data_IF_701976272629
#
_entry.id   IF_701976272629
#
_cell.length_a   1.000
_cell.length_b   1.000
_cell.length_c   1.000
_cell.angle_alpha   90.00
_cell.angle_beta   90.00
_cell.angle_gamma   90.00
#
_symmetry.space_group_name_H-M   'P 1'
#
loop_
_entity.id
_entity.type
_entity.pdbx_description
1 polymer ?
#
# COMPACT_ATOMS: atom_id res chain seq x y z
N UNK A 1 -24.77 -16.33 24.54
CA UNK A 1 -23.58 -15.36 23.84
C UNK A 1 -22.03 -14.79 24.15
N UNK A 2 -21.22 -15.66 23.74
CA UNK A 2 -20.28 -15.53 24.48
C UNK A 2 -19.61 -14.16 23.45
N UNK A 3 -18.91 -13.03 23.68
CA UNK A 3 -18.29 -11.92 23.62
C UNK A 3 -17.35 -11.89 23.31
N UNK A 4 -16.53 -12.64 21.71
CA UNK A 4 -14.94 -13.15 22.12
C UNK A 4 -14.50 -11.79 21.53
N UNK A 5 -13.33 -11.48 22.49
CA UNK A 5 -12.35 -10.24 22.08
C UNK A 5 -11.78 -9.90 20.90
N UNK A 6 -11.67 -8.48 20.62
CA UNK A 6 -11.40 -8.19 18.89
C UNK A 6 -10.24 -9.03 18.70
N UNK A 7 -9.02 -8.97 19.57
CA UNK A 7 -7.77 -10.38 19.09
C UNK A 7 -7.95 -11.91 18.49
N UNK A 8 -9.02 -12.52 19.11
CA UNK A 8 -9.66 -13.60 18.96
C UNK A 8 -10.23 -13.85 17.45
N UNK A 9 -10.58 -12.28 17.15
CA UNK A 9 -11.48 -12.64 16.25
C UNK A 9 -10.61 -12.34 14.46
N UNK A 10 -9.40 -11.50 14.49
CA UNK A 10 -8.54 -11.68 13.74
C UNK A 10 -7.19 -12.94 13.71
N UNK A 11 -7.00 -13.31 14.78
CA UNK A 11 -6.24 -14.07 14.78
C UNK A 11 -6.92 -15.72 14.41
N UNK A 12 -8.49 -15.89 14.69
CA UNK A 12 -8.91 -16.44 13.92
C UNK A 12 -9.30 -16.61 12.57
N UNK A 13 -9.83 -15.39 12.07
CA UNK A 13 -9.45 -14.41 10.45
C UNK A 13 -7.83 -14.85 9.20
N UNK A 14 -6.69 -14.26 10.04
CA UNK A 14 -5.72 -14.43 10.14
C UNK A 14 -5.33 -16.13 10.19
N UNK A 15 -5.92 -17.33 10.69
CA UNK A 15 -5.41 -18.99 10.70
C UNK A 15 -6.49 -18.98 9.80
N UNK A 16 -7.95 -18.75 9.79
CA UNK A 16 -8.76 -19.14 8.37
C UNK A 16 -8.57 -18.78 7.50
N UNK A 17 -7.63 -17.52 6.90
CA UNK A 17 -7.20 -17.11 6.14
C UNK A 17 -6.04 -17.67 5.65
N UNK A 18 -5.17 -18.61 6.27
CA UNK A 18 -4.15 -18.87 5.60
C UNK A 18 -4.37 -20.02 6.10
N UNK A 19 -5.62 -21.08 6.64
CA UNK A 19 -6.04 -21.91 6.30
C UNK A 19 -6.89 -22.17 4.92
N UNK A 20 -7.81 -21.42 4.70
CA UNK A 20 -8.02 -21.39 3.06
C UNK A 20 -6.84 -20.91 2.11
N UNK A 21 -6.00 -20.44 2.60
CA UNK A 21 -4.39 -19.79 1.35
C UNK A 21 -3.86 -21.04 1.84
N UNK A 22 -3.62 -22.11 2.72
CA UNK A 22 -3.27 -23.31 2.66
C UNK A 22 -3.76 -24.48 1.73
N UNK A 23 -5.09 -24.36 1.26
CA UNK A 23 -5.88 -25.28 0.37
C UNK A 23 -5.64 -24.54 -0.55
N UNK A 24 -5.21 -23.33 -0.69
CA UNK A 24 -4.80 -23.21 -2.01
C UNK A 24 -3.39 -23.44 -2.29
N UNK A 25 -2.90 -23.34 -0.99
CA UNK A 25 -1.15 -23.59 -1.36
C UNK A 25 -1.31 -24.94 -1.87
N UNK A 26 -2.11 -25.88 -1.13
CA UNK A 26 -1.65 -27.15 -2.11
C UNK A 26 -2.42 -27.02 -3.80
N UNK A 27 -2.93 -26.08 -3.89
CA UNK A 27 -3.05 -25.76 -5.54
C UNK A 27 -2.17 -24.89 -6.00
N UNK A 28 -1.30 -23.96 -5.33
CA UNK A 28 -0.15 -23.37 -5.49
C UNK A 28 1.02 -23.92 -5.71
N UNK A 29 1.47 -25.30 -5.07
CA UNK A 29 2.35 -25.84 -5.39
C UNK A 29 2.09 -27.05 -6.17
N UNK A 30 0.46 -27.18 -7.01
CA UNK A 30 0.72 -27.61 -8.25
C UNK A 30 -0.51 -26.73 -9.42
N UNK A 31 0.27 -25.42 -9.49
CA UNK A 31 -0.18 -23.97 -10.47
C UNK A 31 0.46 -24.81 -11.63
N UNK A 32 0.28 -26.27 -11.71
CA UNK A 32 0.58 -26.92 -13.61
C UNK A 32 -1.89 -27.05 -13.82
N UNK A 33 -1.71 -25.76 -13.78
CA UNK A 33 -2.81 -26.11 -15.44
C UNK A 33 -3.43 -24.26 -15.30
N UNK A 34 -3.17 -24.09 -16.55
CA UNK A 34 -4.48 -23.02 -17.40
C UNK A 34 -3.43 -22.04 -17.89
N UNK A 35 -2.26 -21.38 -17.72
CA UNK A 35 -2.29 -19.98 -18.27
C UNK A 35 -1.03 -20.52 -19.06
N UNK A 36 -0.85 -20.25 -20.18
CA UNK A 36 0.23 -20.41 -21.08
C UNK A 36 1.15 -18.97 -20.90
N UNK A 37 1.44 -18.58 -19.83
CA UNK A 37 2.05 -17.12 -19.55
C UNK A 37 3.73 -17.40 -19.28
N UNK A 38 4.44 -16.91 -20.36
CA UNK A 38 5.49 -16.90 -19.69
C UNK A 38 6.25 -15.76 -18.35
N UNK A 39 7.06 -16.76 -17.25
CA UNK A 39 7.61 -16.13 -16.30
C UNK A 39 8.84 -15.42 -16.95
N UNK A 40 8.86 -13.87 -16.24
CA UNK A 40 9.63 -13.07 -15.93
C UNK A 40 10.97 -13.20 -15.30
N UNK A 41 10.26 -13.56 -14.15
CA UNK A 41 10.86 -14.24 -12.31
C UNK A 41 10.38 -15.19 -11.74
N UNK A 42 10.97 -16.42 -11.54
CA UNK A 42 10.50 -17.69 -10.81
C UNK A 42 11.44 -17.56 -9.66
N UNK A 43 11.42 -17.68 -8.11
CA UNK A 43 12.45 -17.87 -7.76
C UNK A 43 11.53 -18.73 -6.50
N UNK A 44 11.93 -19.70 -6.75
CA UNK A 44 10.83 -20.98 -5.85
C UNK A 44 11.06 -20.64 -4.20
N UNK A 45 12.41 -20.31 -3.89
CA UNK A 45 12.52 -19.92 -2.44
C UNK A 45 13.42 -18.67 -1.97
N UNK A 46 12.74 -17.35 -1.87
CA UNK A 46 13.79 -16.47 -1.33
C UNK A 46 13.73 -16.22 -0.15
N UNK A 47 14.25 -15.67 0.45
CA UNK A 47 14.58 -15.20 1.92
C UNK A 47 14.93 -13.52 1.70
N UNK A 48 14.19 -12.91 2.07
CA UNK A 48 14.46 -11.01 2.49
C UNK A 48 14.65 -10.78 3.89
N UNK A 49 15.64 -9.77 4.20
CA UNK A 49 16.25 -8.86 5.18
C UNK A 49 16.09 -7.78 5.33
N UNK A 50 15.91 -6.95 5.90
CA UNK A 50 16.88 -5.85 5.84
C UNK A 50 17.14 -4.93 7.58
N UNK A 51 18.04 -4.69 8.02
CA UNK A 51 18.44 -3.94 9.04
C UNK A 51 18.45 -5.10 10.72
N UNK A 52 18.43 -6.36 10.11
CA UNK A 52 18.94 -7.01 10.58
C UNK A 52 17.25 -8.06 11.11
N UNK A 53 16.25 -7.53 10.69
CA UNK A 53 15.09 -7.78 10.38
C UNK A 53 14.13 -9.21 9.01
N UNK A 54 13.80 -10.11 9.62
CA UNK A 54 13.62 -10.94 8.28
C UNK A 54 12.10 -10.78 7.82
N UNK A 55 12.04 -9.63 7.07
CA UNK A 55 10.55 -9.56 6.35
C UNK A 55 10.33 -10.59 5.30
N UNK A 56 10.71 -11.45 4.58
CA UNK A 56 10.44 -12.65 3.82
C UNK A 56 11.16 -14.21 4.31
N UNK A 57 10.64 -14.60 4.52
CA UNK A 57 11.41 -16.37 4.47
C UNK A 57 10.52 -17.47 3.80
N UNK A 58 11.38 -18.20 2.61
CA UNK A 58 11.20 -19.25 2.21
C UNK A 58 9.99 -19.15 1.52
N UNK A 59 9.80 -17.92 0.57
CA UNK A 59 8.77 -17.91 -0.02
C UNK A 59 8.73 -17.63 -2.13
N UNK A 60 8.31 -17.98 -2.68
CA UNK A 60 8.21 -18.42 -4.37
C UNK A 60 8.15 -16.61 -4.32
N UNK A 61 8.66 -16.23 -5.35
CA UNK A 61 8.50 -14.95 -5.95
C UNK A 61 8.78 -15.50 -7.69
N UNK A 62 7.22 -15.19 -7.59
CA UNK A 62 7.27 -15.06 -9.31
C UNK A 62 6.65 -13.84 -9.85
N UNK A 63 6.38 -13.57 -11.51
CA UNK A 63 6.15 -13.01 -11.98
C UNK A 63 5.90 -13.38 -13.84
N UNK A 64 4.61 -12.94 -14.02
CA UNK A 64 4.71 -13.62 -15.67
C UNK A 64 4.68 -12.27 -16.47
N UNK A 65 4.99 -12.44 -17.75
CA UNK A 65 5.64 -11.07 -18.55
C UNK A 65 4.00 -10.50 -18.67
N UNK A 66 3.91 -8.81 -18.91
CA UNK A 66 2.59 -8.09 -19.46
C UNK A 66 1.99 -8.00 -18.09
N UNK A 67 1.71 -8.81 -17.02
CA UNK A 67 0.51 -8.69 -15.67
C UNK A 67 1.17 -7.65 -14.96
N UNK A 68 0.24 -6.88 -14.52
CA UNK A 68 -0.23 -5.62 -13.48
C UNK A 68 -0.17 -6.30 -12.18
N UNK A 69 0.89 -6.53 -11.40
CA UNK A 69 0.53 -6.77 -10.10
C UNK A 69 0.51 -5.42 -8.60
N UNK A 70 -0.63 -5.89 -7.79
CA UNK A 70 -0.74 -5.12 -6.98
C UNK A 70 -0.27 -5.89 -5.51
N UNK A 71 1.21 -4.92 -4.96
CA UNK A 71 1.73 -5.61 -3.61
C UNK A 71 1.17 -4.83 -2.47
N UNK A 72 0.40 -5.60 -1.92
CA UNK A 72 -0.17 -5.52 -0.68
C UNK A 72 -0.26 -6.13 0.72
N UNK A 73 -0.21 -4.92 1.68
CA UNK A 73 0.33 -5.57 2.90
C UNK A 73 0.69 -4.79 4.14
N UNK A 74 0.54 -5.21 4.64
CA UNK A 74 0.36 -3.86 6.25
C UNK A 74 1.68 -2.96 6.31
N UNK A 75 1.70 -1.74 6.84
CA UNK A 75 2.89 -1.08 7.27
C UNK A 75 4.11 -1.80 7.85
N UNK A 76 4.88 -1.61 7.17
CA UNK A 76 6.30 -2.56 7.64
C UNK A 76 6.53 -3.79 6.86
N UNK A 77 5.14 -4.43 6.65
CA UNK A 77 5.49 -5.64 5.99
C UNK A 77 6.63 -5.51 4.83
N UNK A 78 7.35 -4.91 4.70
CA UNK A 78 8.88 -4.81 3.43
C UNK A 78 8.28 -4.28 2.14
N UNK A 79 7.12 -4.31 1.81
CA UNK A 79 6.95 -3.41 0.08
C UNK A 79 7.99 -2.90 -0.35
N UNK A 80 8.35 -1.65 -0.19
CA UNK A 80 9.54 -0.99 -0.49
C UNK A 80 10.65 -1.34 -0.55
N UNK A 81 10.82 -2.10 0.67
CA UNK A 81 12.12 -3.01 0.27
C UNK A 81 12.20 -3.93 -0.90
N UNK A 82 11.58 -5.02 -0.57
CA UNK A 82 11.57 -6.06 -2.23
C UNK A 82 11.45 -5.36 -3.19
N UNK A 83 10.43 -4.00 -3.53
CA UNK A 83 10.69 -3.12 -4.69
C UNK A 83 11.90 -2.70 -4.98
N UNK A 84 12.80 -2.04 -3.78
CA UNK A 84 13.91 -1.79 -4.17
C UNK A 84 15.25 -2.75 -4.23
N UNK A 85 14.97 -3.81 -3.62
CA UNK A 85 15.80 -5.21 -4.09
C UNK A 85 15.44 -5.59 -5.67
N UNK A 86 14.17 -5.66 -6.02
CA UNK A 86 13.77 -5.44 -7.77
C UNK A 86 14.55 -4.79 -8.19
N UNK A 87 14.54 -3.64 -8.05
CA UNK A 87 15.13 -2.78 -9.24
C UNK A 87 16.48 -2.77 -8.65
N UNK A 88 17.42 -3.65 -8.16
CA UNK A 88 18.63 -3.07 -7.52
C UNK A 88 19.47 -4.57 -8.34
N UNK A 89 18.16 -5.47 -8.82
CA UNK A 89 18.64 -7.14 -9.02
C UNK A 89 19.23 -7.99 -8.31
N UNK A 90 19.22 -7.44 -7.17
CA UNK A 90 20.08 -7.71 -6.15
C UNK A 90 19.81 -9.20 -5.23
N UNK A 91 18.35 -9.77 -5.64
CA UNK A 91 17.98 -10.64 -5.06
C UNK A 91 18.54 -12.20 -5.79
N UNK A 92 19.04 -13.23 -4.97
CA UNK A 92 19.36 -14.28 -4.94
C UNK A 92 19.04 -15.21 -5.76
N UNK A 93 19.61 -15.21 -6.98
CA UNK A 93 19.03 -16.17 -8.61
C UNK A 93 18.12 -15.06 -8.90
N UNK A 94 17.77 -14.08 -8.65
CA UNK A 94 17.50 -12.71 -10.04
C UNK A 94 18.13 -12.95 -11.29
N UNK A 95 17.15 -12.96 -12.26
CA UNK A 95 17.61 -13.09 -13.94
C UNK A 95 18.41 -11.90 -14.27
N UNK A 96 19.54 -11.58 -14.71
CA UNK A 96 20.34 -10.82 -15.31
C UNK A 96 20.56 -9.58 -16.01
N UNK A 97 19.45 -10.33 -17.13
CA UNK A 97 18.83 -9.22 -18.03
C UNK A 97 17.73 -8.68 -18.23
N UNK A 98 16.94 -8.85 -17.21
CA UNK A 98 15.80 -8.43 -16.80
C UNK A 98 15.85 -6.72 -16.24
N UNK A 99 15.64 -6.10 -17.05
CA UNK A 99 15.13 -4.27 -17.28
C UNK A 99 14.28 -3.82 -15.78
N UNK A 100 14.38 -3.76 -14.47
CA UNK A 100 13.63 -3.49 -13.50
C UNK A 100 13.84 -1.80 -13.51
N UNK A 101 12.72 -1.39 -13.52
CA UNK A 101 12.73 0.72 -13.36
C UNK A 101 11.94 0.71 -12.72
N UNK A 102 12.48 1.11 -11.37
CA UNK A 102 12.02 1.91 -10.36
C UNK A 102 11.51 3.24 -10.68
N UNK A 103 10.61 3.72 -11.04
CA UNK A 103 10.25 5.21 -10.35
C UNK A 103 9.62 5.34 -9.75
N UNK A 104 10.57 6.31 -8.96
CA UNK A 104 10.54 7.14 -7.79
C UNK A 104 10.00 8.65 -8.24
N UNK A 105 8.57 8.85 -7.23
CA UNK A 105 7.82 9.54 -7.19
C UNK A 105 8.38 11.80 -6.99
N UNK A 106 9.91 11.62 -6.67
CA UNK A 106 10.19 12.88 -5.88
C UNK A 106 11.50 13.41 -7.13
N UNK A 107 10.82 13.75 -8.50
CA UNK A 107 12.26 14.69 -9.03
C UNK A 107 11.34 16.14 -8.47
N UNK A 108 12.76 16.04 -7.01
CA UNK A 108 12.06 17.33 -6.64
C UNK A 108 13.46 18.09 -6.92
N UNK A 109 13.57 19.27 -8.02
CA UNK A 109 13.90 20.35 -8.65
C UNK A 109 14.25 21.52 -8.68
N UNK A 110 15.07 21.86 -8.32
CA UNK A 110 14.30 23.83 -8.68
C UNK A 110 15.67 24.19 -9.73
N UNK A 111 15.49 23.24 -10.66
CA UNK A 111 16.47 23.56 -11.47
C UNK A 111 15.66 24.38 -12.53
N UNK A 112 16.34 25.51 -13.38
CA UNK A 112 15.55 26.07 -14.40
C UNK A 112 15.78 25.71 -15.68
N UNK A 113 16.44 24.65 -15.98
CA UNK A 113 16.58 24.02 -17.25
C UNK A 113 15.71 23.37 -18.12
N UNK A 114 15.49 23.62 -19.47
CA UNK A 114 14.99 22.88 -19.52
C UNK A 114 14.29 21.16 -19.50
N UNK A 115 13.09 21.20 -19.77
CA UNK A 115 12.78 19.21 -19.63
C UNK A 115 13.71 18.24 -20.28
N UNK A 116 13.85 19.01 -21.59
CA UNK A 116 14.58 18.29 -22.34
C UNK A 116 15.93 18.10 -22.17
N UNK A 117 16.37 19.18 -21.61
CA UNK A 117 18.02 19.04 -21.43
C UNK A 117 18.21 18.49 -20.21
N UNK A 118 16.86 18.88 -19.53
CA UNK A 118 17.25 17.92 -17.88
C UNK A 118 17.91 16.74 -18.29
N UNK A 119 16.53 16.39 -18.91
CA UNK A 119 16.42 14.93 -18.84
C UNK A 119 17.86 13.90 -19.89
N UNK A 120 17.92 14.61 -21.07
CA UNK A 120 19.37 14.25 -21.65
C UNK A 120 20.58 14.40 -20.65
N UNK A 121 20.72 15.53 -20.29
CA UNK A 121 22.03 15.47 -19.13
C UNK A 121 22.24 14.37 -18.41
N UNK A 122 20.73 13.80 -17.18
CA UNK A 122 20.36 13.47 -16.13
C UNK A 122 21.10 11.60 -16.87
N UNK A 123 20.07 11.75 -17.86
CA UNK A 123 20.28 10.41 -18.73
C UNK A 123 21.25 10.23 -19.20
N UNK A 124 22.36 10.96 -20.03
CA UNK A 124 23.29 11.07 -20.90
C UNK A 124 23.10 10.05 -22.42
N UNK A 125 22.05 10.51 -22.57
CA UNK A 125 21.02 9.67 -23.86
C UNK A 125 21.16 10.58 -25.00
N UNK A 126 21.05 10.23 -26.26
CA UNK A 126 20.75 11.73 -27.19
C UNK A 126 19.59 12.33 -26.87
N UNK A 127 19.49 13.54 -27.30
CA UNK A 127 18.26 14.19 -27.63
C UNK A 127 17.25 14.29 -27.95
N UNK A 128 17.75 13.15 -28.92
CA UNK A 128 16.31 13.35 -29.99
C UNK A 128 15.82 11.88 -29.46
N UNK A 129 16.19 10.96 -28.43
CA UNK A 129 15.72 9.63 -27.97
C UNK A 129 14.82 10.10 -26.42
N UNK A 130 15.39 11.18 -25.37
CA UNK A 130 15.20 12.00 -24.77
C UNK A 130 13.49 12.60 -25.10
N UNK A 131 13.47 13.36 -25.94
CA UNK A 131 12.64 13.95 -26.78
C UNK A 131 10.99 13.19 -27.50
N UNK A 132 11.64 11.90 -27.91
CA UNK A 132 10.57 10.90 -28.08
C UNK A 132 10.12 10.06 -27.11
N UNK A 133 10.49 10.12 -26.09
CA UNK A 133 10.37 9.55 -24.88
C UNK A 133 9.38 10.72 -24.25
N UNK A 134 9.62 11.57 -23.88
CA UNK A 134 8.73 13.06 -23.27
C UNK A 134 7.95 13.17 -24.40
N UNK A 135 7.10 13.38 -25.48
CA UNK A 135 6.33 12.84 -26.71
C UNK A 135 5.51 11.93 -26.45
N UNK A 136 6.07 10.81 -25.94
CA UNK A 136 4.85 9.81 -25.63
C UNK A 136 4.30 9.70 -24.62
N UNK A 137 4.76 10.62 -23.34
CA UNK A 137 3.93 10.27 -22.50
C UNK A 137 3.34 11.64 -22.50
N UNK A 138 3.02 12.53 -23.46
CA UNK A 138 2.22 13.26 -23.65
C UNK A 138 2.65 15.05 -23.50
N UNK A 139 3.87 14.81 -23.96
CA UNK A 139 5.24 16.87 -23.41
C UNK A 139 4.88 17.26 -24.84
N UNK A 140 4.22 18.89 -24.82
CA UNK A 140 3.99 19.15 -26.06
C UNK A 140 5.51 19.99 -26.56
N UNK A 141 5.67 20.07 -27.41
CA UNK A 141 6.84 21.29 -28.22
C UNK A 141 7.58 22.50 -27.23
N UNK A 142 6.30 22.90 -26.82
CA UNK A 142 6.57 24.03 -25.69
C UNK A 142 6.61 23.95 -24.28
N UNK A 143 6.62 22.18 -23.75
CA UNK A 143 6.64 21.94 -22.43
C UNK A 143 7.98 21.70 -22.18
N UNK A 144 8.65 21.15 -23.45
CA UNK A 144 9.73 20.29 -23.80
C UNK A 144 11.21 21.37 -23.34
N UNK A 145 10.66 23.32 -23.78
CA UNK A 145 11.60 24.05 -23.76
C UNK A 145 10.93 24.58 -22.02
N UNK A 146 9.82 24.30 -21.47
CA UNK A 146 9.65 24.86 -20.35
C UNK A 146 10.96 24.70 -18.96
N UNK A 147 11.12 25.30 -17.92
CA UNK A 147 11.48 25.21 -16.72
C UNK A 147 11.35 23.62 -16.45
N UNK A 148 11.70 22.74 -16.13
CA UNK A 148 11.72 21.83 -15.07
C UNK A 148 11.42 22.28 -13.77
N UNK A 149 11.66 23.12 -13.15
CA UNK A 149 11.15 23.04 -11.79
C UNK A 149 9.10 23.80 -11.52
N UNK A 150 8.68 24.56 -13.00
CA UNK A 150 7.38 24.30 -13.57
C UNK A 150 6.51 23.27 -13.55
N UNK A 151 7.27 22.49 -13.53
CA UNK A 151 6.28 20.87 -13.67
C UNK A 151 4.97 21.06 -12.69
N UNK A 152 3.96 20.28 -12.93
CA UNK A 152 2.80 20.26 -11.38
C UNK A 152 3.37 18.80 -11.33
N UNK A 153 2.77 17.89 -10.35
CA UNK A 153 3.16 16.58 -9.91
C UNK A 153 2.78 16.10 -10.33
N UNK A 154 2.30 15.70 -11.57
CA UNK A 154 1.50 15.11 -12.86
C UNK A 154 2.23 15.16 -13.91
N UNK A 155 2.56 16.31 -14.62
CA UNK A 155 3.77 16.48 -15.16
C UNK A 155 5.27 15.89 -14.58
N UNK A 156 5.63 15.87 -13.38
CA UNK A 156 7.06 15.15 -12.98
C UNK A 156 6.40 13.67 -13.07
N UNK A 157 5.38 13.03 -12.54
CA UNK A 157 5.41 11.34 -12.55
C UNK A 157 5.26 11.62 -14.53
N UNK A 158 5.19 11.81 -15.14
CA UNK A 158 5.21 12.07 -16.71
C UNK A 158 6.61 11.68 -16.75
N UNK A 159 7.28 12.59 -16.56
CA UNK A 159 8.60 12.55 -16.82
C UNK A 159 9.54 11.52 -15.96
N UNK A 160 9.15 11.11 -14.92
CA UNK A 160 9.26 9.57 -14.42
C UNK A 160 9.26 8.61 -15.45
N UNK A 161 8.08 8.17 -16.02
CA UNK A 161 7.75 7.54 -16.71
C UNK A 161 8.52 7.32 -17.85
N UNK A 162 8.44 8.90 -19.03
CA UNK A 162 9.59 9.10 -20.08
C UNK A 162 10.81 8.32 -20.03
N UNK A 163 11.62 8.44 -18.49
CA UNK A 163 12.59 8.05 -17.92
C UNK A 163 12.77 6.40 -18.30
N UNK A 164 11.49 5.81 -18.16
CA UNK A 164 11.41 4.48 -18.03
C UNK A 164 11.59 3.77 -19.32
N UNK A 165 10.96 4.25 -20.12
CA UNK A 165 10.79 4.56 -21.59
C UNK A 165 12.16 4.23 -22.43
N UNK A 166 12.94 4.99 -22.04
CA UNK A 166 14.38 5.27 -22.03
C UNK A 166 15.18 3.88 -22.25
N UNK A 167 14.96 3.13 -20.92
CA UNK A 167 15.51 2.11 -20.61
C UNK A 167 14.51 0.59 -20.86
N UNK A 168 13.94 0.94 -21.62
CA UNK A 168 13.24 0.05 -22.40
C UNK A 168 12.60 -1.37 -21.12
N UNK A 169 12.19 -0.86 -20.12
CA UNK A 169 12.03 -1.69 -19.01
C UNK A 169 11.24 -3.07 -19.28
N UNK A 170 11.60 -4.15 -18.76
CA UNK A 170 10.66 -5.30 -19.12
C UNK A 170 9.76 -5.65 -17.93
N UNK A 171 10.63 -4.60 -16.84
CA UNK A 171 9.45 -4.67 -15.32
C UNK A 171 9.52 -2.86 -14.87
N UNK A 172 8.50 -2.92 -14.76
CA UNK A 172 8.19 -1.11 -13.95
C UNK A 172 7.83 -1.27 -12.67
N UNK A 173 8.46 -0.97 -11.98
CA UNK A 173 8.09 -0.40 -10.52
C UNK A 173 7.92 0.92 -9.73
N UNK A 174 6.30 0.68 -9.40
CA UNK A 174 5.61 2.15 -9.08
C UNK A 174 5.19 1.93 -7.60
N UNK A 175 5.82 2.98 -6.62
CA UNK A 175 5.60 3.08 -5.24
C UNK A 175 4.52 4.80 -4.90
N UNK A 176 3.36 4.30 -4.88
CA UNK A 176 2.19 4.94 -4.38
C UNK A 176 2.27 6.22 -5.61
N UNK A 177 1.80 5.96 -7.12
CA UNK A 177 2.20 6.69 -8.16
C UNK A 177 0.69 7.84 -8.25
N UNK A 178 0.04 7.79 -7.65
CA UNK A 178 -1.22 8.30 -7.58
C UNK A 178 -1.05 9.42 -6.33
N UNK A 179 0.09 9.76 -5.74
CA UNK A 179 0.21 10.63 -5.14
C UNK A 179 0.47 12.02 -5.46
N UNK A 180 -0.33 13.42 -5.01
CA UNK A 180 0.00 14.99 -5.63
C UNK A 180 -0.91 14.88 -7.07
N UNK A 181 -1.69 14.03 -7.60
CA UNK A 181 -2.21 13.86 -8.50
C UNK A 181 -3.17 14.50 -9.05
N UNK A 182 -4.18 15.04 -9.73
CA UNK A 182 -5.48 15.47 -9.81
C UNK A 182 -6.23 14.11 -11.05
N UNK A 183 -7.40 14.03 -10.38
CA UNK A 183 -7.90 12.94 -11.28
C UNK A 183 -7.42 12.62 -12.40
N UNK A 184 -7.64 13.78 -13.53
CA UNK A 184 -7.17 13.43 -14.74
C UNK A 184 -6.08 12.48 -15.30
N UNK A 185 -4.69 13.04 -14.37
CA UNK A 185 -3.48 12.75 -14.13
C UNK A 185 -3.78 11.01 -13.59
N UNK A 186 -4.32 10.65 -12.94
CA UNK A 186 -4.68 9.71 -12.54
C UNK A 186 -5.16 8.56 -13.38
N UNK A 187 -6.39 9.28 -14.32
CA UNK A 187 -6.65 8.34 -15.24
C UNK A 187 -6.24 8.12 -16.54
N UNK A 188 -5.24 9.18 -16.78
CA UNK A 188 -4.13 9.01 -18.18
C UNK A 188 -3.11 8.26 -17.43
N UNK A 189 -2.63 8.11 -16.36
CA UNK A 189 -1.51 7.47 -15.24
C UNK A 189 -2.26 5.65 -15.93
N UNK A 190 -3.29 5.59 -15.66
CA UNK A 190 -4.07 4.31 -15.14
C UNK A 190 -4.06 3.35 -17.38
N UNK A 191 -4.76 4.68 -18.18
CA UNK A 191 -4.77 3.96 -19.46
C UNK A 191 -3.52 3.66 -20.10
N UNK A 192 -2.25 4.72 -19.65
CA UNK A 192 -1.02 4.47 -19.76
C UNK A 192 -0.70 2.85 -19.37
N UNK A 193 -0.50 2.59 -18.21
CA UNK A 193 -0.58 1.12 -17.41
C UNK A 193 -0.79 -0.05 -18.37
N UNK A 194 -2.44 0.49 -19.15
CA UNK A 194 -2.86 -0.73 -19.08
C UNK A 194 -2.61 -0.60 -20.91
N UNK A 195 -1.90 0.49 -21.66
CA UNK A 195 -1.47 -0.09 -22.61
C UNK A 195 -0.38 -0.51 -22.83
N UNK A 196 0.23 -0.94 -21.82
CA UNK A 196 1.63 -1.29 -21.32
C UNK A 196 1.45 -3.20 -21.65
N UNK A 197 0.89 -3.40 -23.10
CA UNK A 197 1.00 -5.12 -22.87
C UNK A 197 2.28 -6.25 -22.71
N UNK A 198 3.22 -5.99 -22.94
CA UNK A 198 4.38 -6.78 -23.00
C UNK A 198 5.32 -6.60 -21.56
N UNK A 199 5.15 -4.99 -20.80
CA UNK A 199 5.86 -4.70 -19.36
C UNK A 199 4.81 -5.23 -18.42
N UNK A 200 5.74 -5.99 -17.52
CA UNK A 200 5.18 -6.58 -16.24
C UNK A 200 5.12 -5.10 -15.36
N UNK A 201 4.09 -4.70 -14.40
CA UNK A 201 3.98 -3.92 -13.24
C UNK A 201 4.15 -4.62 -11.98
N UNK A 202 4.58 -3.64 -11.22
CA UNK A 202 4.26 -4.29 -9.31
C UNK A 202 3.83 -2.60 -9.22
N UNK A 203 2.96 -2.67 -8.75
CA UNK A 203 2.68 -1.04 -8.02
C UNK A 203 2.18 -1.44 -6.70
N UNK A 204 2.50 -0.60 -5.83
CA UNK A 204 2.03 -0.21 -4.32
C UNK A 204 1.28 0.87 -4.39
N UNK A 205 -0.12 0.92 -3.87
CA UNK A 205 -0.80 2.12 -4.00
C UNK A 205 -1.72 2.05 -2.72
N UNK A 206 -2.47 2.86 -2.12
CA UNK A 206 -3.48 2.87 -1.22
C UNK A 206 -4.74 3.27 -1.97
N UNK A 207 -5.07 3.89 -3.61
CA UNK A 207 -5.43 4.31 -4.08
C UNK A 207 -6.17 2.48 -4.69
N UNK A 208 -7.61 2.85 -4.02
CA UNK A 208 -8.72 1.28 -4.45
C UNK A 208 -8.87 1.65 -6.06
N UNK A 209 -9.80 3.09 -6.53
CA UNK A 209 -10.33 2.93 -7.47
C UNK A 209 -9.03 2.81 -8.77
N UNK A 210 -7.99 3.53 -8.17
CA UNK A 210 -6.68 3.06 -9.30
C UNK A 210 -6.26 1.49 -9.62
N UNK A 211 -6.26 0.88 -8.41
CA UNK A 211 -6.06 -0.31 -8.32
C UNK A 211 -7.05 -1.51 -9.13
N UNK A 212 -8.53 -1.08 -9.39
CA UNK A 212 -9.15 -1.47 -9.33
C UNK A 212 -9.30 -1.51 -11.12
N UNK A 213 -8.50 -0.42 -11.63
CA UNK A 213 -8.75 0.26 -13.10
C UNK A 213 -7.30 -0.91 -14.09
N UNK A 214 -6.46 -0.74 -13.21
CA UNK A 214 -5.03 -1.24 -14.01
C UNK A 214 -4.25 -2.97 -13.19
N UNK A 215 -4.79 -3.17 -12.23
CA UNK A 215 -4.27 -4.71 -11.67
C UNK A 215 -5.15 -5.65 -12.22
N UNK A 216 -4.33 -6.54 -12.49
CA UNK A 216 -4.63 -8.13 -13.39
C UNK A 216 -4.63 -9.21 -12.01
N UNK A 217 -3.77 -8.77 -11.03
CA UNK A 217 -3.16 -9.74 -9.98
C UNK A 217 -2.62 -9.31 -8.53
N UNK A 218 -3.54 -9.83 -7.76
CA UNK A 218 -2.71 -9.02 -6.32
C UNK A 218 -1.92 -10.17 -5.55
N UNK A 219 -0.38 -10.07 -5.43
CA UNK A 219 0.30 -9.99 -4.58
C UNK A 219 0.14 -9.72 -2.96
N UNK A 220 -0.31 -10.21 -2.23
CA UNK A 220 -0.32 -10.11 -0.96
C UNK A 220 0.84 -10.80 0.25
N UNK A 221 1.39 -9.95 0.86
CA UNK A 221 2.61 -9.84 1.94
C UNK A 221 1.78 -10.15 3.49
N UNK A 222 2.19 -11.46 3.89
CA UNK A 222 1.33 -11.71 4.82
C UNK A 222 2.54 -12.52 5.81
N UNK A 223 2.29 -12.66 7.16
CA UNK A 223 3.25 -13.59 8.01
C UNK A 223 4.86 -13.87 7.57
N UNK A 224 5.09 -12.57 6.90
CA UNK A 224 6.66 -12.97 6.38
C UNK A 224 6.69 -14.32 4.62
N UNK A 225 5.21 -14.28 3.79
CA UNK A 225 5.15 -14.80 3.41
C UNK A 225 4.65 -14.03 2.51
N UNK A 226 4.80 -14.41 0.70
CA UNK A 226 3.82 -13.95 -1.06
C UNK A 226 2.68 -15.02 -1.03
N UNK A 227 1.53 -14.09 -1.42
CA UNK A 227 0.66 -14.89 -1.18
C UNK A 227 0.32 -14.10 -2.79
N UNK A 228 -0.23 -14.81 -3.56
CA UNK A 228 -0.46 -14.55 -5.55
C UNK A 228 -2.24 -14.83 -5.41
N UNK A 229 -2.56 -14.04 -5.99
CA UNK A 229 -4.53 -14.13 -6.84
C UNK A 229 -4.67 -13.30 -7.96
N UNK A 230 -4.87 -14.06 -9.09
CA UNK A 230 -4.77 -14.07 -10.51
C UNK A 230 -6.12 -13.85 -9.94
N UNK A 231 -6.68 -12.20 -9.78
CA UNK A 231 -7.74 -12.08 -10.06
C UNK A 231 -7.49 -10.40 -9.81
N UNK A 232 -8.93 -9.57 -10.25
CA UNK A 232 -8.70 -8.32 -10.37
C UNK A 232 -9.05 -7.81 -8.83
N UNK A 233 -8.35 -6.27 -8.55
CA UNK A 233 -8.58 -5.99 -7.70
C UNK A 233 -9.78 -5.69 -6.59
N UNK A 234 -11.27 -6.02 -7.04
CA UNK A 234 -12.21 -6.13 -6.20
C UNK A 234 -12.90 -7.26 -6.14
N UNK A 235 -12.32 -8.33 -6.84
CA UNK A 235 -12.76 -10.15 -6.47
C UNK A 235 -11.85 -9.77 -4.94
N UNK A 236 -10.23 -9.79 -5.39
CA UNK A 236 -9.59 -9.59 -4.00
C UNK A 236 -10.25 -9.28 -2.58
N UNK A 237 -10.64 -7.75 -2.90
CA UNK A 237 -11.24 -7.35 -1.99
C UNK A 237 -12.47 -7.88 -1.35
N UNK A 238 -13.49 -8.84 -2.26
CA UNK A 238 -15.00 -9.49 -1.62
C UNK A 238 -14.07 -10.40 -1.23
N UNK A 239 -13.34 -11.24 -1.72
CA UNK A 239 -13.10 -12.35 -0.95
C UNK A 239 -12.12 -12.48 1.11
N UNK A 240 -11.51 -11.57 0.84
CA UNK A 240 -10.79 -10.64 1.88
C UNK A 240 -12.16 -10.30 2.49
N UNK A 241 -12.82 -9.33 2.25
CA UNK A 241 -14.14 -9.27 3.37
C UNK A 241 -15.28 -10.29 3.39
N UNK A 242 -15.17 -11.33 2.96
CA UNK A 242 -15.92 -12.54 3.09
C UNK A 242 -15.19 -13.54 3.90
N UNK A 243 -13.92 -13.58 4.00
CA UNK A 243 -13.21 -14.29 4.75
C UNK A 243 -13.09 -13.47 6.10
N UNK A 244 -12.95 -12.31 6.30
CA UNK A 244 -12.57 -11.37 7.37
C UNK A 244 -14.50 -10.90 8.24
N UNK A 245 -15.39 -11.73 8.14
CA UNK A 245 -16.69 -11.69 8.13
C UNK A 245 -17.05 -12.93 9.32
N UNK A 246 -17.16 -12.80 10.47
CA UNK A 246 -17.25 -13.74 11.64
C UNK A 246 -18.34 -14.69 10.78
N UNK A 247 -17.82 -15.81 10.66
CA UNK A 247 -19.23 -16.73 10.61
C UNK A 247 -20.27 -17.13 11.33
N UNK A 248 -21.42 -16.46 10.40
CA UNK A 248 -22.48 -17.12 11.31
C UNK A 248 -22.90 -18.66 11.19
N UNK A 249 -22.55 -18.91 12.10
CA UNK A 249 -22.70 -20.58 12.35
C UNK A 249 -23.84 -20.93 11.87
N UNK A 250 -24.53 -21.45 11.61
CA UNK A 250 -25.95 -21.42 11.44
C UNK A 250 -26.27 -23.26 11.89
N UNK A 251 -26.07 -23.28 13.48
CA UNK A 251 -26.98 -24.40 14.03
C UNK A 251 -27.94 -24.48 13.56
N UNK A 252 -28.20 -25.67 12.34
CA UNK A 252 -29.27 -26.60 12.36
C UNK A 252 -29.01 -27.01 14.04
N UNK A 253 -30.15 -26.85 14.92
CA UNK A 253 -30.58 -27.36 15.85
C UNK A 253 -32.16 -28.09 15.38
N UNK A 254 -31.32 -29.66 15.16
CA UNK A 254 -32.56 -30.63 15.07
C UNK A 254 -33.67 -30.45 16.24
N UNK A 255 -34.67 -29.92 15.82
CA UNK A 255 -36.05 -30.41 17.16
C UNK A 255 -36.00 -31.47 17.84
N UNK A 256 -35.85 -32.35 19.23
CA UNK A 256 -36.28 -33.33 19.62
C UNK A 256 -36.40 -32.15 20.94
N UNK A 257 -38.16 -32.56 21.43
CA UNK A 257 -38.67 -31.78 22.27
C UNK A 257 -38.21 -31.87 23.82
N UNK A 258 -39.01 -31.53 24.99
CA UNK A 258 -38.58 -31.27 25.90
C UNK A 258 -39.19 -32.08 27.33
N UNK A 259 -38.11 -32.75 28.07
CA UNK A 259 -39.03 -33.37 29.22
C UNK A 259 -38.05 -32.66 30.63
N UNK A 260 -38.73 -31.97 31.51
CA UNK A 260 -38.46 -31.69 32.25
C UNK A 260 -38.29 -32.94 33.79
N UNK A 261 -37.14 -32.89 34.71
CA UNK A 261 -37.63 -33.29 35.86
C UNK A 261 -36.49 -32.64 36.81
N UNK A 262 -36.43 -31.83 37.92
CA UNK A 262 -36.32 -31.60 38.79
C UNK A 262 -34.95 -32.25 39.79
N UNK A 263 -34.43 -31.63 40.99
CA UNK A 263 -33.89 -31.85 41.76
C UNK A 263 -32.67 -31.89 42.70
N UNK A 264 -32.41 -30.87 43.62
CA UNK A 264 -31.38 -30.97 45.23
C UNK A 264 -30.53 -31.44 45.04
N UNK A 265 -29.28 -30.71 45.66
CA UNK A 265 -28.34 -30.84 47.17
C UNK A 265 -27.26 -31.61 46.72
N UNK A 266 -26.34 -30.81 47.62
CA UNK A 266 -24.97 -30.75 48.05
C UNK A 266 -24.43 -32.41 48.49
N UNK A 267 -23.25 -32.57 48.25
CA UNK A 267 -22.42 -33.03 49.11
C UNK A 267 -20.61 -32.76 48.99
N UNK A 268 -20.01 -33.46 49.87
CA UNK A 268 -19.02 -32.26 50.81
C UNK A 268 -17.92 -33.13 49.81
N UNK A 269 -16.57 -32.34 50.11
CA UNK A 269 -15.38 -32.72 49.67
C UNK A 269 -14.63 -33.83 50.49
N UNK A 270 -13.52 -34.50 50.38
CA UNK A 270 -12.23 -33.63 51.29
C UNK A 270 -10.86 -33.81 50.46
N UNK A 271 -10.05 -33.16 51.35
CA UNK A 271 -8.92 -32.02 50.42
C UNK A 271 -8.03 -33.66 50.37
N UNK A 272 -7.06 -33.19 49.88
CA UNK A 272 -5.11 -33.83 49.62
C UNK A 272 -4.50 -32.89 49.74
N UNK A 273 -4.13 -32.56 51.28
CA UNK A 273 -2.59 -31.41 50.84
C UNK A 273 -1.35 -32.38 50.93
N UNK A 274 -0.55 -32.17 50.35
CA UNK A 274 0.74 -32.23 50.57
C UNK A 274 1.54 -31.75 50.09
N UNK A 275 2.08 -30.20 50.71
CA UNK A 275 3.74 -29.25 50.06
C UNK A 275 4.79 -30.56 49.82
N UNK A 276 5.99 -30.03 48.75
CA UNK A 276 6.84 -29.68 49.17
C UNK A 276 7.73 -28.64 48.30
N UNK A 277 7.87 -27.78 48.64
CA UNK A 277 8.78 -26.80 47.87
C UNK A 277 9.97 -26.98 47.48
N UNK A 278 10.24 -26.56 46.01
CA UNK A 278 11.50 -26.20 45.62
C UNK A 278 11.15 -24.96 44.22
N UNK A 279 11.59 -23.97 44.43
CA UNK A 279 12.02 -23.19 42.94
C UNK A 279 12.25 -22.81 42.63
N UNK A 280 12.55 -23.54 41.17
CA UNK A 280 13.68 -23.13 40.29
C UNK A 280 14.43 -22.10 39.89
N UNK A 281 15.07 -21.93 40.22
CA UNK A 281 16.34 -20.38 40.16
C UNK A 281 16.00 -20.08 38.55
N UNK A 282 15.87 -18.31 39.00
CA UNK A 282 15.34 -17.61 37.88
C UNK A 282 16.75 -16.63 36.85
N UNK A 283 17.55 -17.43 36.89
CA UNK A 283 18.73 -16.66 36.14
C UNK A 283 19.25 -17.34 34.39
N UNK A 284 18.49 -18.26 34.33
CA UNK A 284 18.99 -18.64 32.94
C UNK A 284 17.51 -18.93 31.73
N UNK A 285 16.97 -17.85 31.92
CA UNK A 285 16.01 -17.62 31.01
C UNK A 285 15.59 -16.44 30.07
N UNK A 286 16.56 -15.96 30.05
CA UNK A 286 16.80 -14.35 29.49
C UNK A 286 17.62 -14.25 28.07
N UNK A 287 17.38 -15.49 27.51
CA UNK A 287 18.04 -15.73 26.03
C UNK A 287 17.01 -16.15 24.21
N UNK A 288 15.92 -16.08 24.93
CA UNK A 288 14.69 -16.06 24.01
C UNK A 288 13.47 -15.90 23.83
N UNK A 289 13.54 -13.84 24.17
CA UNK A 289 12.31 -13.15 23.32
C UNK A 289 12.62 -12.56 22.39
N UNK A 290 12.35 -13.66 21.20
CA UNK A 290 12.19 -12.69 19.82
C UNK A 290 11.10 -13.65 19.50
N UNK A 291 10.10 -12.94 18.77
CA UNK A 291 8.73 -12.81 18.14
C UNK A 291 7.90 -12.33 19.47
N UNK A 292 7.72 -11.18 19.73
CA UNK A 292 5.86 -10.59 20.25
C UNK A 292 5.20 -11.31 19.63
N UNK A 293 4.48 -11.87 19.51
CA UNK A 293 2.81 -11.92 18.37
C UNK A 293 2.81 -10.51 18.68
N UNK A 294 2.78 -9.60 17.82
CA UNK A 294 2.19 -8.73 17.21
C UNK A 294 0.56 -8.12 17.17
N UNK A 295 0.59 -7.60 18.63
CA UNK A 295 -1.16 -7.98 18.22
C UNK A 295 -2.00 -7.58 17.10
N UNK A 296 -2.62 -8.39 16.48
CA UNK A 296 -2.83 -8.45 15.06
C UNK A 296 -4.17 -7.50 15.26
N UNK A 297 -4.53 -6.79 16.04
CA UNK A 297 -5.80 -6.14 16.51
C UNK A 297 -4.95 -4.58 16.39
N UNK A 298 -4.08 -4.52 16.80
CA UNK A 298 -3.45 -3.40 16.29
C UNK A 298 -3.83 -2.35 15.25
N UNK A 299 -5.06 -1.49 15.29
CA UNK A 299 -5.21 -0.33 14.82
C UNK A 299 -5.09 0.49 15.78
N UNK A 300 -3.74 1.07 15.04
CA UNK A 300 -3.73 2.24 15.50
C UNK A 300 -4.87 3.58 16.03
N UNK A 301 -4.92 3.00 17.03
CA UNK A 301 -5.98 4.56 17.36
C UNK A 301 -5.34 5.43 17.94
N UNK A 302 -5.05 6.65 16.26
CA UNK A 302 -4.35 7.58 16.55
C UNK A 302 -5.37 8.73 17.47
N UNK A 303 -5.29 9.30 18.05
CA UNK A 303 -6.14 10.13 18.11
C UNK A 303 -5.46 11.58 18.59
N UNK A 304 -5.82 12.59 17.58
CA UNK A 304 -4.48 13.47 18.40
C UNK A 304 -5.68 13.99 19.65
N UNK A 305 -4.38 14.81 20.41
CA UNK A 305 -4.91 15.28 21.90
C UNK A 305 -5.63 16.06 21.87
N UNK A 306 -6.44 16.56 22.19
CA UNK A 306 -7.71 17.86 22.82
C UNK A 306 -6.53 18.90 22.37
N UNK A 307 -7.01 19.83 21.69
CA UNK A 307 -6.70 21.23 21.22
C UNK A 307 -6.74 21.61 22.61
N UNK A 308 -5.17 22.86 23.02
CA UNK A 308 -5.68 23.32 23.88
C UNK A 308 -6.69 24.43 24.22
N UNK A 309 -6.77 25.45 25.36
CA UNK A 309 -7.92 26.29 25.81
C UNK A 309 -7.53 27.92 24.88
N UNK A 310 -8.13 28.20 24.27
CA UNK A 310 -8.22 29.49 23.41
C UNK A 310 -8.87 30.43 24.10
N UNK A 311 -7.99 31.77 24.61
CA UNK A 311 -8.51 32.51 24.89
C UNK A 311 -9.61 33.41 23.89
N UNK A 312 -10.94 33.67 24.93
CA UNK A 312 -11.54 34.01 24.14
C UNK A 312 -12.53 33.17 23.32
N UNK A 313 -12.53 32.05 23.20
CA UNK A 313 -12.87 30.77 22.59
C UNK A 313 -13.40 30.08 23.56
N UNK A 314 -14.82 30.41 24.01
CA UNK A 314 -15.60 28.92 24.74
C UNK A 314 -16.69 28.47 23.94
N UNK A 315 -16.78 28.66 22.79
CA UNK A 315 -18.26 27.41 21.50
C UNK A 315 -17.13 26.77 20.89
N UNK A 316 -16.99 25.93 20.75
CA UNK A 316 -16.26 25.37 19.37
C UNK A 316 -16.73 25.54 18.10
N UNK A 317 -18.06 26.46 17.78
CA UNK A 317 -18.65 26.83 16.58
C UNK A 317 -18.22 28.34 16.43
N UNK A 318 -17.51 29.08 17.27
CA UNK A 318 -17.08 30.95 17.03
C UNK A 318 -15.93 30.34 16.37
N UNK A 319 -15.66 31.05 15.55
CA UNK A 319 -14.60 31.52 14.13
C UNK A 319 -13.56 31.90 15.07
N UNK A 320 -12.29 30.83 14.80
CA UNK A 320 -11.11 30.99 14.95
C UNK A 320 -10.41 31.56 14.13
N UNK A 321 -9.97 30.95 13.09
CA UNK A 321 -9.75 31.95 11.90
C UNK A 321 -10.49 32.30 10.86
N UNK A 322 -10.39 33.53 10.17
CA UNK A 322 -10.88 34.33 9.11
C UNK A 322 -10.27 34.93 8.11
N UNK A 323 -10.47 34.73 7.21
CA UNK A 323 -9.95 35.08 5.76
C UNK A 323 -11.11 36.16 5.02
N UNK A 324 -10.51 37.39 4.62
CA UNK A 324 -12.01 38.56 3.73
C UNK A 324 -11.20 38.43 2.57
N UNK A 325 -11.42 38.52 1.53
CA UNK A 325 -11.34 38.70 0.45
C UNK A 325 -9.41 38.66 0.00
N UNK A 326 -8.91 37.67 0.61
CA UNK A 326 -7.48 37.58 0.29
C UNK A 326 -7.22 37.37 -0.87
N UNK A 327 -6.13 38.05 -2.05
CA UNK A 327 -5.19 38.21 -2.94
C UNK A 327 -4.07 37.54 -2.47
N UNK A 328 -3.59 36.66 -3.23
CA UNK A 328 -2.21 36.62 -3.18
C UNK A 328 -1.31 36.39 -4.69
N UNK A 329 -0.38 36.27 -5.23
CA UNK A 329 0.00 36.35 -6.54
C UNK A 329 1.74 35.89 -6.20
N UNK A 330 2.50 34.87 -6.50
CA UNK A 330 3.63 34.50 -6.30
C UNK A 330 4.64 35.69 -7.10
N UNK A 331 5.57 35.72 -6.38
CA UNK A 331 6.86 36.55 -6.94
C UNK A 331 7.40 35.99 -8.37
N UNK A 332 6.90 37.20 -9.47
CA UNK A 332 7.48 36.95 -10.69
C UNK A 332 5.82 36.44 -11.37
N UNK A 333 5.14 35.69 -10.81
CA UNK A 333 3.60 35.87 -11.53
C UNK A 333 2.89 37.11 -11.96
N UNK A 334 2.38 37.67 -13.08
CA UNK A 334 1.71 38.76 -13.24
C UNK A 334 0.22 38.20 -12.98
N UNK A 335 -0.55 37.70 -12.81
CA UNK A 335 -2.26 37.15 -12.25
C UNK A 335 -1.66 36.33 -10.92
N UNK A 336 -2.83 36.69 -10.17
CA UNK A 336 -2.68 36.46 -8.93
C UNK A 336 -3.63 35.47 -9.08
N UNK A 337 -2.60 34.16 -8.06
CA UNK A 337 -3.10 32.78 -7.93
C UNK A 337 -4.16 32.53 -6.75
N UNK A 338 -4.60 33.50 -6.04
CA UNK A 338 -5.72 33.16 -5.31
C UNK A 338 -6.31 35.09 -5.18
N UNK A 339 -7.28 34.93 -5.81
CA UNK A 339 -8.57 35.99 -6.01
C UNK A 339 -9.42 36.48 -5.05
N UNK A 340 -10.13 37.04 -4.33
CA UNK A 340 -11.18 37.41 -3.43
C UNK A 340 -11.46 36.29 -2.41
N UNK A 341 -11.06 35.55 -2.30
CA UNK A 341 -10.78 34.08 -1.23
C UNK A 341 -11.12 34.54 0.28
N UNK A 342 -12.59 34.14 0.43
CA UNK A 342 -12.72 34.43 2.18
C UNK A 342 -12.93 33.08 2.62
N UNK A 343 -13.16 32.75 4.08
CA UNK A 343 -12.67 31.72 4.40
C UNK A 343 -12.94 31.61 6.23
N UNK A 344 -13.67 30.64 6.70
CA UNK A 344 -13.81 31.09 8.23
C UNK A 344 -14.02 29.21 8.86
N UNK A 345 -12.90 29.03 9.31
CA UNK A 345 -12.80 28.02 10.48
C UNK A 345 -12.59 28.58 12.07
N UNK A 346 -13.50 27.11 12.48
CA UNK A 346 -14.19 27.13 13.90
C UNK A 346 -13.09 25.52 14.54
N UNK A 347 -13.35 25.39 16.13
CA UNK A 347 -12.70 24.22 16.42
C UNK A 347 -13.29 23.13 16.05
N UNK A 348 -14.87 23.34 15.52
CA UNK A 348 -15.16 22.28 15.23
C UNK A 348 -15.83 22.13 13.86
N UNK A 349 -14.36 22.42 12.95
CA UNK A 349 -15.00 22.63 11.64
C UNK A 349 -13.87 20.96 10.80
N UNK A 350 -14.64 20.64 9.85
CA UNK A 350 -13.67 19.13 9.11
C UNK A 350 -14.18 19.93 7.63
N UNK A 351 -13.31 20.32 7.00
CA UNK A 351 -13.12 20.88 5.47
C UNK A 351 -12.10 20.27 5.10
N UNK A 352 -12.67 19.76 3.46
CA UNK A 352 -12.07 19.12 2.60
C UNK A 352 -11.86 20.47 1.43
N UNK A 353 -10.52 20.48 1.06
CA UNK A 353 -10.24 21.47 -0.22
C UNK A 353 -9.71 20.61 -1.32
N UNK A 354 -10.76 21.02 -2.67
CA UNK A 354 -10.70 20.21 -3.43
C UNK A 354 -10.70 21.04 -4.76
N UNK A 355 -9.86 20.12 -5.97
CA UNK A 355 -9.85 21.01 -7.03
C UNK A 355 -8.38 20.75 -7.81
N UNK A 356 -8.39 21.01 -8.92
CA UNK A 356 -7.04 20.73 -9.80
C UNK A 356 -5.46 20.99 -9.48
N UNK A 357 -4.38 20.30 -9.97
CA UNK A 357 -3.44 20.55 -9.21
C UNK A 357 -3.00 22.29 -10.10
N UNK A 358 -2.33 22.79 -9.51
CA UNK A 358 -1.71 24.24 -9.60
C UNK A 358 -3.18 25.22 -9.67
N UNK A 359 -4.30 24.78 -9.40
CA UNK A 359 -5.70 25.45 -8.78
C UNK A 359 -5.08 26.72 -7.70
N UNK A 360 -4.19 26.43 -6.83
CA UNK A 360 -3.77 26.83 -5.43
C UNK A 360 -4.07 26.46 -4.51
N UNK A 361 -3.80 25.08 -4.52
CA UNK A 361 -4.86 24.54 -3.40
C UNK A 361 -3.62 23.73 -2.26
N UNK A 362 -2.51 23.91 -3.33
CA UNK A 362 -0.75 23.64 -2.01
C UNK A 362 -0.10 24.72 -1.68
N UNK A 363 -1.33 25.87 -1.28
CA UNK A 363 -0.87 27.43 -0.88
C UNK A 363 -0.50 27.19 0.47
#
# INVERSE_FOLDING_TARGET
MLNLSPGYRIKAFCDKFTAALKVTETDAEHAEDGDEGKYIVDLPEIILGFGGKMLLNQTRLCFLQGHKYALVGHNGAGKTTLMTRLARNDIIGFPQNLRCVYVKHEILTDQETPVVDFLTEEEKLPKADCQKALETVGFSPTMLQAPVSSLSGGWRMKLALARSLLYQADMLLLDEPTNHLDHQAVQWLADYLNSLKETTVLLVSHDHEFMQKVVSDVILVNRKKLYYFHSDFEQFQRTQKQLSAPAKFKASTNTIGPTSVVGASARRAPDIINNNGEKPNKDKAAAAKEDEDEDPDFRPQFKFPNPGLLDGVQSRTRVVMKMKKVRYTYPGDSKPTLNDVSLKLTLGSKIAILGENGAGILW
#
